data_IF_935493909152
#
_entry.id   IF_935493909152
#
_cell.length_a   1.000
_cell.length_b   1.000
_cell.length_c   1.000
_cell.angle_alpha   90.00
_cell.angle_beta   90.00
_cell.angle_gamma   90.00
#
_symmetry.space_group_name_H-M   'P 1'
#
loop_
_entity.id
_entity.type
_entity.pdbx_description
1 polymer ?
#
# COMPACT_ATOMS: atom_id res chain seq x y z
N UNK A 1 28.23 -3.53 1.63
CA UNK A 1 26.60 -3.52 1.57
C UNK A 1 26.43 -3.23 -0.23
N UNK A 2 25.41 -4.59 -0.37
CA UNK A 2 25.33 -4.28 -1.88
C UNK A 2 23.96 -3.44 -2.19
N UNK A 3 24.44 -2.82 -3.04
CA UNK A 3 23.62 -1.35 -3.61
C UNK A 3 21.83 -2.06 -3.00
N UNK A 4 21.54 -3.38 -3.80
CA UNK A 4 20.29 -4.25 -3.68
C UNK A 4 19.92 -4.35 -2.16
N UNK A 5 20.84 -4.10 -1.30
CA UNK A 5 20.35 -4.31 0.53
C UNK A 5 19.65 -2.74 0.97
N UNK A 6 20.59 -1.51 0.32
CA UNK A 6 19.96 -0.45 0.33
C UNK A 6 18.77 0.07 -0.16
N UNK A 7 18.19 -0.76 -1.84
CA UNK A 7 17.33 -0.42 -2.37
C UNK A 7 15.73 -1.19 -1.52
N UNK A 8 15.88 -2.23 -1.13
CA UNK A 8 15.30 -3.26 -0.56
C UNK A 8 14.84 -2.63 0.68
N UNK A 9 16.04 -2.17 1.44
CA UNK A 9 15.69 -1.36 2.90
C UNK A 9 14.89 0.10 2.71
N UNK A 10 15.06 0.67 1.49
CA UNK A 10 14.07 2.37 1.47
C UNK A 10 12.97 1.31 0.91
N UNK A 11 12.42 0.57 0.13
CA UNK A 11 11.11 0.00 -0.41
C UNK A 11 10.44 -0.43 0.65
N UNK A 12 11.03 -1.23 1.95
CA UNK A 12 10.50 -2.26 3.10
C UNK A 12 9.82 -1.62 4.27
N UNK A 13 10.39 0.22 4.49
CA UNK A 13 10.04 1.00 5.78
C UNK A 13 8.66 1.54 5.88
N UNK A 14 7.96 1.17 5.05
CA UNK A 14 6.29 1.82 5.40
C UNK A 14 5.78 0.37 5.39
N UNK A 15 5.39 -0.11 6.87
CA UNK A 15 4.78 -0.35 7.55
C UNK A 15 3.84 0.45 8.40
N UNK A 16 2.93 0.63 7.96
CA UNK A 16 1.94 1.83 8.97
C UNK A 16 1.54 0.91 10.17
N UNK A 17 2.16 1.24 11.00
CA UNK A 17 1.58 0.56 12.34
C UNK A 17 0.47 1.06 12.78
N UNK A 18 -0.58 -0.06 12.28
CA UNK A 18 -2.16 0.06 12.69
C UNK A 18 -2.15 0.77 14.62
N UNK A 19 -2.98 1.91 14.77
CA UNK A 19 -3.42 2.09 15.81
C UNK A 19 -4.17 0.94 16.28
N UNK A 20 -4.36 0.76 17.44
CA UNK A 20 -5.08 -0.16 18.65
C UNK A 20 -6.66 0.49 18.54
N UNK A 21 -7.43 0.25 18.17
CA UNK A 21 -8.85 0.69 18.52
C UNK A 21 -9.49 0.08 19.61
N UNK A 22 -9.50 0.63 20.58
CA UNK A 22 -10.14 0.46 21.76
C UNK A 22 -11.38 0.66 21.70
N UNK A 23 -12.29 -0.40 21.93
CA UNK A 23 -13.89 -1.04 22.25
C UNK A 23 -14.28 0.25 23.16
N UNK A 24 -15.10 1.49 22.56
CA UNK A 24 -15.92 1.69 23.21
C UNK A 24 -17.59 1.52 23.37
N UNK A 25 -18.01 1.25 23.78
CA UNK A 25 -19.90 0.62 24.28
C UNK A 25 -20.39 1.53 24.37
N UNK A 26 -21.31 1.98 23.71
CA UNK A 26 -22.79 3.09 23.35
C UNK A 26 -23.78 2.14 23.33
N UNK A 27 -24.83 2.02 23.86
CA UNK A 27 -26.23 1.25 23.88
C UNK A 27 -27.10 1.54 22.76
N UNK A 28 -27.88 0.61 22.07
CA UNK A 28 -28.77 0.31 21.13
C UNK A 28 -30.07 1.15 21.14
N UNK A 29 -30.46 1.50 20.55
CA UNK A 29 -32.02 1.98 20.00
C UNK A 29 -32.62 1.25 19.02
N UNK A 30 -33.84 0.32 19.42
CA UNK A 30 -34.74 0.22 18.38
C UNK A 30 -35.36 1.22 17.21
N UNK A 31 -35.21 1.11 16.30
CA UNK A 31 -36.15 1.57 15.09
C UNK A 31 -36.45 0.29 14.06
N UNK A 32 -37.67 -0.21 14.22
CA UNK A 32 -38.09 -1.38 12.90
C UNK A 32 -38.78 -0.36 11.42
N UNK A 33 -38.67 -0.36 10.88
CA UNK A 33 -39.66 -0.76 9.54
C UNK A 33 -39.60 -2.05 8.94
N UNK A 34 -40.44 -2.69 8.90
CA UNK A 34 -41.39 -3.80 8.29
C UNK A 34 -41.24 -3.79 6.47
N UNK A 35 -41.24 -4.75 5.83
CA UNK A 35 -41.26 -5.70 4.93
C UNK A 35 -41.64 -5.15 3.27
N UNK A 36 -41.43 -5.85 2.24
CA UNK A 36 -42.25 -6.14 1.21
C UNK A 36 -41.71 -7.57 0.56
N UNK A 37 -42.56 -8.40 0.53
CA UNK A 37 -42.24 -9.97 -0.15
C UNK A 37 -42.64 -9.60 -1.31
N UNK A 38 -42.46 -10.89 -2.32
CA UNK A 38 -43.01 -11.59 -3.50
C UNK A 38 -42.17 -12.56 -3.76
N UNK A 39 -42.59 -14.04 -3.58
CA UNK A 39 -43.69 -14.46 -4.33
C UNK A 39 -43.16 -15.34 -5.72
N UNK A 40 -42.44 -16.49 -5.52
CA UNK A 40 -43.30 -17.97 -6.34
C UNK A 40 -42.46 -18.84 -5.80
N UNK A 41 -43.90 -20.06 -6.23
CA UNK A 41 -43.72 -21.25 -5.52
C UNK A 41 -42.47 -22.23 -6.26
N UNK A 42 -42.35 -23.82 -5.51
CA UNK A 42 -41.13 -24.56 -5.87
C UNK A 42 -42.16 -25.55 -6.47
N UNK A 43 -41.09 -26.97 -7.19
CA UNK A 43 -41.43 -27.76 -8.05
C UNK A 43 -40.47 -28.54 -7.80
N UNK A 44 -39.85 -30.26 -7.44
CA UNK A 44 -41.59 -31.13 -7.02
C UNK A 44 -40.67 -32.14 -6.68
N UNK A 45 -41.02 -33.12 -5.40
CA UNK A 45 -40.10 -34.33 -5.24
C UNK A 45 -40.48 -35.53 -6.13
N UNK A 46 -39.75 -36.00 -6.13
CA UNK A 46 -39.66 -37.89 -6.82
C UNK A 46 -39.65 -38.54 -5.56
N UNK A 47 -40.86 -39.37 -5.31
CA UNK A 47 -40.85 -40.07 -3.89
C UNK A 47 -40.65 -41.36 -4.97
N UNK A 48 -40.26 -42.62 -4.77
CA UNK A 48 -40.41 -43.87 -5.26
C UNK A 48 -40.83 -44.80 -4.08
N UNK A 49 -41.89 -44.88 -4.47
CA UNK A 49 -42.68 -46.23 -3.56
C UNK A 49 -42.47 -47.37 -4.07
N UNK A 50 -42.35 -48.48 -2.70
CA UNK A 50 -42.00 -49.66 -3.11
C UNK A 50 -42.80 -50.54 -3.12
N UNK A 51 -43.60 -51.43 -3.81
CA UNK A 51 -44.54 -52.12 -3.42
C UNK A 51 -44.21 -53.73 -3.20
N UNK A 52 -44.64 -54.32 -2.43
CA UNK A 52 -44.13 -55.81 -1.96
C UNK A 52 -45.48 -56.49 -2.99
N UNK A 53 -44.82 -57.95 -3.61
CA UNK A 53 -45.96 -58.80 -3.41
C UNK A 53 -45.07 -60.05 -3.18
N UNK A 54 -46.27 -60.39 -2.01
CA UNK A 54 -46.21 -62.01 -1.37
C UNK A 54 -45.78 -63.01 -1.65
N UNK A 55 -44.63 -63.88 -1.63
CA UNK A 55 -45.29 -65.63 -1.55
C UNK A 55 -44.67 -66.24 -0.13
N UNK A 56 -46.28 -66.67 0.73
CA UNK A 56 -46.09 -67.51 1.80
C UNK A 56 -45.17 -68.89 1.50
N UNK A 57 -44.94 -69.03 2.51
CA UNK A 57 -44.07 -70.64 2.87
C UNK A 57 -44.77 -70.73 4.14
N UNK A 58 -45.86 -71.16 5.04
CA UNK A 58 -46.05 -71.23 6.57
C UNK A 58 -45.19 -72.63 6.64
N UNK A 59 -44.53 -72.50 8.26
CA UNK A 59 -45.07 -74.16 8.62
C UNK A 59 -44.69 -74.01 9.67
N UNK A 60 -45.69 -74.22 10.81
CA UNK A 60 -45.65 -74.04 12.60
C UNK A 60 -44.69 -74.76 13.47
N UNK A 61 -44.52 -73.84 14.42
CA UNK A 61 -44.99 -74.93 15.26
C UNK A 61 -44.77 -73.76 17.09
N UNK A 62 -45.72 -74.41 18.04
CA UNK A 62 -45.26 -74.18 19.26
C UNK A 62 -44.63 -72.85 20.05
N UNK A 63 -45.49 -72.03 21.19
CA UNK A 63 -45.37 -71.71 22.23
C UNK A 63 -44.47 -71.85 23.00
N UNK A 64 -43.61 -70.73 23.30
CA UNK A 64 -43.01 -71.08 24.71
C UNK A 64 -42.20 -69.51 25.22
N UNK A 65 -42.75 -69.20 26.25
CA UNK A 65 -42.97 -67.71 26.84
C UNK A 65 -41.71 -68.00 27.74
N UNK A 66 -40.50 -67.45 27.24
CA UNK A 66 -39.16 -68.02 28.14
C UNK A 66 -38.78 -66.52 28.38
N UNK A 67 -38.61 -65.94 29.29
CA UNK A 67 -37.86 -64.77 30.07
C UNK A 67 -37.07 -63.74 29.43
N UNK A 68 -37.15 -62.64 29.13
CA UNK A 68 -36.76 -61.25 29.39
C UNK A 68 -35.40 -61.60 29.49
N UNK A 69 -34.28 -62.28 29.31
CA UNK A 69 -32.73 -62.41 29.60
C UNK A 69 -32.65 -60.82 28.63
N UNK A 70 -32.18 -59.53 29.27
CA UNK A 70 -31.31 -58.55 28.99
C UNK A 70 -30.00 -58.98 27.87
N UNK A 71 -30.09 -59.07 26.50
CA UNK A 71 -29.02 -59.55 25.78
C UNK A 71 -28.62 -58.28 25.60
N UNK A 72 -27.78 -58.10 26.34
CA UNK A 72 -26.21 -57.05 26.06
C UNK A 72 -25.80 -56.89 24.26
N UNK A 73 -27.01 -56.38 23.65
CA UNK A 73 -26.79 -56.68 21.74
C UNK A 73 -25.35 -56.08 22.09
N UNK A 74 -24.40 -56.21 21.24
CA UNK A 74 -22.95 -56.37 21.45
C UNK A 74 -22.89 -55.29 19.88
N UNK A 75 -22.62 -53.88 20.10
CA UNK A 75 -22.92 -53.36 18.93
C UNK A 75 -22.24 -53.27 17.77
N UNK A 76 -22.82 -53.49 16.95
CA UNK A 76 -22.42 -54.01 15.48
C UNK A 76 -21.56 -52.99 15.18
N UNK A 77 -20.28 -53.87 14.50
CA UNK A 77 -19.37 -52.97 13.86
C UNK A 77 -19.53 -52.43 12.44
N UNK A 78 -18.84 -50.93 12.58
CA UNK A 78 -18.86 -50.00 11.46
C UNK A 78 -17.40 -49.52 11.40
N UNK A 79 -17.75 -49.03 9.51
CA UNK A 79 -16.34 -48.81 9.28
C UNK A 79 -16.39 -47.79 8.62
N UNK A 80 -15.41 -46.72 8.36
CA UNK A 80 -15.53 -45.77 7.43
C UNK A 80 -14.14 -45.29 6.96
N UNK A 81 -14.61 -44.99 5.67
CA UNK A 81 -13.82 -44.73 4.89
C UNK A 81 -13.06 -42.93 4.46
N UNK A 82 -11.89 -42.61 4.59
CA UNK A 82 -11.65 -41.01 4.24
C UNK A 82 -10.82 -41.11 3.31
N UNK A 83 -11.36 -40.06 2.34
CA UNK A 83 -10.87 -39.58 1.03
C UNK A 83 -10.17 -37.90 1.37
N UNK A 84 -8.67 -37.84 1.10
CA UNK A 84 -8.20 -36.48 0.96
C UNK A 84 -8.04 -36.15 -0.56
N UNK A 85 -9.00 -35.24 -1.59
CA UNK A 85 -9.10 -35.15 -2.52
C UNK A 85 -8.71 -33.63 -2.54
N UNK A 86 -8.18 -33.16 -3.70
CA UNK A 86 -8.48 -31.39 -3.94
C UNK A 86 -9.35 -31.47 -4.60
N UNK A 87 -9.44 -29.80 -5.05
CA UNK A 87 -11.14 -29.21 -5.60
C UNK A 87 -11.04 -29.64 -7.41
N UNK A 88 -10.30 -30.72 -7.71
CA UNK A 88 -10.39 -30.89 -8.78
C UNK A 88 -10.56 -32.55 -8.79
N UNK A 89 -10.79 -32.92 -7.61
CA UNK A 89 -11.10 -34.23 -7.17
C UNK A 89 -10.05 -35.50 -7.01
N UNK A 90 -9.01 -34.52 -7.18
CA UNK A 90 -7.71 -35.69 -7.27
C UNK A 90 -7.20 -36.24 -5.95
N UNK A 91 -6.21 -37.24 -6.17
CA UNK A 91 -6.12 -37.68 -4.95
C UNK A 91 -4.86 -37.36 -4.36
N UNK A 92 -4.83 -36.88 -2.92
CA UNK A 92 -3.79 -35.89 -2.36
C UNK A 92 -2.74 -36.96 -1.41
N UNK A 93 -4.09 -37.65 -0.79
CA UNK A 93 -2.96 -39.45 0.09
C UNK A 93 -3.90 -40.52 0.14
N UNK A 94 -2.98 -41.35 0.68
CA UNK A 94 -3.83 -42.55 0.47
C UNK A 94 -4.74 -42.27 1.65
N UNK A 95 -6.28 -43.10 0.95
CA UNK A 95 -7.54 -42.90 2.13
C UNK A 95 -7.20 -43.92 3.50
N UNK A 96 -7.67 -43.46 4.37
CA UNK A 96 -7.29 -43.66 5.87
C UNK A 96 -9.20 -44.70 6.13
N UNK A 97 -9.10 -45.69 6.94
CA UNK A 97 -10.17 -46.73 7.31
C UNK A 97 -10.25 -46.42 8.71
N UNK A 98 -11.29 -45.63 9.19
CA UNK A 98 -11.66 -45.86 10.34
C UNK A 98 -12.91 -46.82 10.73
N UNK A 99 -12.08 -47.59 11.96
CA UNK A 99 -12.93 -49.14 12.39
C UNK A 99 -13.48 -48.52 13.72
N UNK A 100 -14.60 -49.01 13.99
CA UNK A 100 -15.48 -49.01 15.49
C UNK A 100 -16.90 -49.63 15.71
N UNK A 101 -17.61 -48.89 17.50
CA UNK A 101 -18.97 -49.89 16.62
C UNK A 101 -20.25 -48.71 16.39
N UNK A 102 -20.84 -49.47 15.91
CA UNK A 102 -22.36 -48.66 15.77
C UNK A 102 -22.74 -47.61 16.98
N UNK A 103 -22.59 -46.07 17.02
CA UNK A 103 -22.96 -45.13 17.78
C UNK A 103 -21.72 -44.92 18.98
N UNK A 104 -20.38 -45.42 18.64
CA UNK A 104 -19.00 -45.27 18.67
C UNK A 104 -18.97 -43.25 18.31
N UNK A 105 -18.12 -42.80 19.25
CA UNK A 105 -17.44 -41.55 18.90
C UNK A 105 -16.30 -42.35 18.02
N UNK A 106 -16.25 -41.08 17.17
CA UNK A 106 -15.08 -41.01 16.26
C UNK A 106 -13.81 -40.30 16.61
N UNK A 107 -12.77 -40.69 16.89
CA UNK A 107 -11.45 -39.86 17.08
C UNK A 107 -10.67 -39.84 16.45
N UNK A 108 -10.60 -38.54 15.74
CA UNK A 108 -10.63 -38.31 14.16
C UNK A 108 -9.99 -36.85 14.09
N UNK A 109 -8.45 -36.53 13.74
CA UNK A 109 -8.02 -35.24 13.64
C UNK A 109 -7.59 -35.58 11.52
N UNK A 110 -8.23 -34.21 11.35
CA UNK A 110 -7.79 -34.11 9.66
C UNK A 110 -6.58 -34.43 9.28
N UNK A 111 -5.61 -34.92 8.22
CA UNK A 111 -4.06 -35.09 7.81
C UNK A 111 -3.94 -33.60 7.46
N UNK A 112 -2.69 -33.27 8.24
CA UNK A 112 -2.30 -32.08 7.33
C UNK A 112 -1.39 -32.03 6.05
N UNK A 113 -1.70 -31.83 5.00
CA UNK A 113 -1.39 -31.56 3.82
C UNK A 113 -0.17 -30.02 3.27
N UNK A 114 0.52 -30.56 2.92
CA UNK A 114 1.55 -29.49 2.65
C UNK A 114 1.36 -29.00 1.94
N UNK A 115 1.52 -26.97 1.61
CA UNK A 115 0.47 -26.59 0.75
C UNK A 115 -0.97 -26.46 0.14
N UNK A 116 -1.70 -27.27 0.79
CA UNK A 116 -2.94 -27.26 1.30
C UNK A 116 -3.86 -26.51 2.23
N UNK A 117 -5.01 -26.54 1.95
CA UNK A 117 -5.61 -26.07 2.97
C UNK A 117 -6.90 -26.35 3.37
N UNK A 118 -8.07 -27.17 4.14
CA UNK A 118 -9.12 -28.52 4.35
C UNK A 118 -9.90 -26.85 4.23
N UNK A 119 -10.83 -27.13 3.12
CA UNK A 119 -11.83 -26.10 3.18
C UNK A 119 -13.27 -26.55 2.70
N UNK A 120 -13.44 -28.12 2.81
CA UNK A 120 -14.90 -28.04 2.86
C UNK A 120 -14.87 -30.38 3.19
N UNK A 121 -15.79 -30.54 4.09
CA UNK A 121 -15.60 -32.19 4.44
C UNK A 121 -17.08 -32.87 4.09
N UNK A 122 -17.31 -33.30 2.88
CA UNK A 122 -18.24 -33.87 2.42
C UNK A 122 -18.71 -34.91 3.66
N UNK A 123 -19.94 -35.68 3.88
CA UNK A 123 -19.92 -36.44 4.77
C UNK A 123 -19.62 -36.30 6.49
N UNK A 124 -19.46 -35.43 6.34
CA UNK A 124 -19.03 -35.02 7.89
C UNK A 124 -19.71 -36.20 9.33
N UNK A 125 -19.09 -37.14 9.61
CA UNK A 125 -19.85 -37.49 11.33
C UNK A 125 -18.91 -37.36 12.54
N UNK A 126 -19.38 -37.50 13.33
CA UNK A 126 -18.40 -37.62 14.95
C UNK A 126 -18.63 -38.58 15.41
N UNK A 127 -19.35 -39.77 15.02
CA UNK A 127 -19.95 -41.05 15.52
C UNK A 127 -19.93 -41.65 14.46
N UNK A 128 -19.49 -43.26 14.30
CA UNK A 128 -19.92 -44.43 13.42
C UNK A 128 -22.06 -44.82 13.77
N UNK A 129 -21.77 -43.89 12.40
CA UNK A 129 -23.86 -43.72 12.23
C UNK A 129 -24.39 -44.63 11.10
N UNK A 130 -23.69 -45.45 10.33
CA UNK A 130 -23.71 -46.62 10.31
C UNK A 130 -22.83 -47.34 9.58
N UNK A 131 -22.80 -48.89 9.01
CA UNK A 131 -21.90 -49.79 8.94
C UNK A 131 -21.23 -49.27 7.91
N UNK A 132 -21.17 -48.60 7.29
CA UNK A 132 -20.04 -48.22 5.67
C UNK A 132 -20.21 -46.66 5.84
N UNK A 133 -19.58 -46.26 5.71
CA UNK A 133 -19.57 -44.70 5.35
C UNK A 133 -18.49 -44.42 4.52
N UNK A 134 -18.49 -43.35 3.47
CA UNK A 134 -17.36 -42.26 3.20
C UNK A 134 -17.27 -41.03 3.54
N UNK A 135 -16.11 -40.48 4.38
CA UNK A 135 -15.99 -39.04 4.41
C UNK A 135 -14.69 -38.09 3.95
N UNK A 136 -15.34 -37.43 2.71
CA UNK A 136 -14.65 -37.41 1.81
C UNK A 136 -13.87 -35.35 2.33
N UNK A 137 -12.78 -35.46 2.98
CA UNK A 137 -11.66 -33.97 3.19
C UNK A 137 -11.20 -33.43 1.19
N UNK A 138 -12.14 -32.28 1.57
CA UNK A 138 -11.88 -31.55 0.16
C UNK A 138 -10.43 -30.48 0.89
N UNK A 139 -9.26 -30.46 -0.38
CA UNK A 139 -8.48 -29.24 0.35
C UNK A 139 -8.54 -28.19 -0.96
N UNK A 140 -8.01 -27.41 -0.98
CA UNK A 140 -7.68 -26.51 -2.02
C UNK A 140 -5.95 -25.93 -1.81
N UNK A 141 -5.60 -26.02 -2.79
CA UNK A 141 -3.76 -25.43 -3.18
C UNK A 141 -3.64 -23.99 -2.08
N UNK A 142 -3.42 -23.65 -1.41
CA UNK A 142 -2.46 -22.39 -0.80
C UNK A 142 -2.48 -21.09 -1.55
N UNK A 143 -2.69 -20.04 -1.67
CA UNK A 143 -2.13 -19.25 -2.27
C UNK A 143 -0.56 -19.08 -2.16
N UNK A 144 0.36 -18.75 -2.86
CA UNK A 144 1.52 -17.98 -3.17
C UNK A 144 1.44 -16.50 -2.13
N UNK A 145 2.55 -15.70 -1.66
CA UNK A 145 2.80 -14.85 -1.50
C UNK A 145 3.23 -13.82 -2.76
N UNK A 146 2.49 -12.48 -3.07
CA UNK A 146 2.76 -11.88 -4.85
C UNK A 146 4.20 -11.59 -5.07
N UNK A 147 4.70 -11.55 -6.06
CA UNK A 147 5.24 -11.25 -6.97
C UNK A 147 5.28 -10.02 -7.34
N UNK A 148 6.18 -8.90 -6.92
CA UNK A 148 6.36 -7.65 -7.44
C UNK A 148 7.71 -7.52 -8.22
N UNK A 149 7.71 -6.86 -9.64
CA UNK A 149 8.58 -6.60 -10.32
C UNK A 149 8.47 -5.06 -10.30
N UNK A 150 9.76 -4.27 -10.16
CA UNK A 150 9.71 -2.87 -10.60
C UNK A 150 10.96 -2.67 -11.16
N UNK A 151 10.32 -1.94 -12.77
CA UNK A 151 11.23 -1.38 -13.32
C UNK A 151 11.83 0.14 -13.07
N UNK A 152 13.25 0.05 -12.59
CA UNK A 152 13.60 1.38 -12.32
C UNK A 152 14.77 1.98 -13.67
N UNK A 153 15.23 3.14 -13.54
CA UNK A 153 16.12 3.56 -14.75
C UNK A 153 17.90 3.85 -13.77
N UNK A 154 18.37 3.06 -14.37
CA UNK A 154 19.85 2.42 -13.56
C UNK A 154 20.67 3.15 -13.26
N UNK A 155 20.32 5.31 -14.16
CA UNK A 155 21.24 6.11 -13.80
C UNK A 155 20.84 7.13 -12.92
N UNK A 156 19.01 7.22 -13.30
CA UNK A 156 18.56 7.82 -12.48
C UNK A 156 17.85 7.92 -11.01
N UNK A 157 17.82 6.60 -10.63
CA UNK A 157 17.02 5.39 -9.90
C UNK A 157 15.38 5.91 -10.00
N UNK A 158 14.84 6.46 -10.88
CA UNK A 158 13.60 6.84 -11.30
C UNK A 158 12.80 5.76 -11.29
N UNK A 159 11.35 5.13 -11.40
CA UNK A 159 10.49 4.78 -11.63
C UNK A 159 10.28 4.69 -12.66
N UNK A 160 10.61 3.91 -13.90
CA UNK A 160 10.15 3.73 -15.59
C UNK A 160 8.90 3.66 -16.03
N UNK A 161 7.98 2.66 -14.79
CA UNK A 161 6.84 2.07 -15.09
C UNK A 161 5.91 1.72 -14.07
N UNK A 162 4.75 1.49 -13.62
CA UNK A 162 4.01 0.92 -12.91
C UNK A 162 4.63 -0.08 -12.24
N UNK A 163 4.47 -0.99 -10.92
CA UNK A 163 5.23 -2.53 -10.60
C UNK A 163 4.60 -3.35 -11.56
N UNK A 164 4.77 -4.26 -12.01
CA UNK A 164 4.06 -5.71 -12.31
C UNK A 164 4.06 -6.55 -11.17
N UNK A 165 2.90 -7.00 -10.66
CA UNK A 165 2.40 -7.59 -9.72
C UNK A 165 1.52 -9.13 -10.41
N UNK A 166 2.42 -10.20 -9.63
CA UNK A 166 1.74 -11.54 -10.31
C UNK A 166 1.46 -12.34 -9.06
N UNK A 167 0.07 -13.33 -8.99
CA UNK A 167 0.30 -13.85 -7.99
C UNK A 167 -0.30 -15.34 -8.37
N UNK A 168 -0.08 -16.42 -7.61
CA UNK A 168 -0.48 -17.45 -7.79
C UNK A 168 -0.52 -18.37 -6.71
N UNK A 169 -1.08 -19.98 -6.92
CA UNK A 169 -0.69 -20.70 -6.00
C UNK A 169 0.96 -21.13 -5.54
N UNK A 170 0.85 -21.92 -4.25
CA UNK A 170 2.23 -22.09 -4.07
C UNK A 170 3.03 -22.87 -4.71
N UNK A 171 4.37 -22.73 -5.52
CA UNK A 171 4.90 -23.40 -6.41
C UNK A 171 4.38 -23.63 -7.89
N UNK A 172 3.40 -22.41 -7.97
CA UNK A 172 3.13 -22.31 -8.94
C UNK A 172 3.92 -21.77 -9.76
N UNK A 173 4.52 -21.62 -11.30
CA UNK A 173 5.80 -20.84 -12.02
C UNK A 173 5.09 -19.55 -12.31
N UNK A 174 6.22 -18.65 -11.84
CA UNK A 174 5.59 -17.31 -12.73
C UNK A 174 7.10 -17.17 -13.31
N UNK A 175 6.51 -16.00 -13.95
CA UNK A 175 7.76 -15.72 -15.15
C UNK A 175 7.27 -13.77 -15.49
N UNK A 176 8.04 -13.13 -15.45
CA UNK A 176 8.16 -11.75 -15.64
C UNK A 176 9.00 -11.87 -16.85
N UNK A 177 7.93 -11.05 -18.01
CA UNK A 177 8.85 -10.91 -19.42
C UNK A 177 9.55 -9.34 -18.85
N UNK A 178 10.50 -9.07 -19.41
CA UNK A 178 11.03 -7.54 -19.64
C UNK A 178 9.96 -7.58 -20.81
N UNK A 179 8.84 -6.98 -20.52
CA UNK A 179 8.12 -6.51 -21.93
C UNK A 179 8.88 -5.31 -22.06
N UNK A 180 9.23 -5.33 -23.49
CA UNK A 180 10.08 -4.15 -24.36
C UNK A 180 10.20 -2.76 -24.03
N UNK A 181 10.40 -2.14 -22.89
CA UNK A 181 10.44 -0.84 -22.29
C UNK A 181 10.88 -0.16 -23.49
N UNK A 182 9.56 0.81 -24.34
CA UNK A 182 10.14 1.46 -25.49
C UNK A 182 11.17 1.97 -25.23
N UNK A 183 12.34 2.19 -25.95
CA UNK A 183 13.23 3.23 -25.41
C UNK A 183 14.55 2.86 -24.22
N UNK A 184 14.09 1.48 -23.71
CA UNK A 184 14.92 1.25 -22.21
C UNK A 184 15.52 -0.44 -22.88
N UNK A 185 17.14 -0.56 -22.70
CA UNK A 185 17.35 -1.97 -22.46
C UNK A 185 17.95 -2.73 -21.24
N UNK A 186 17.73 -3.80 -20.68
CA UNK A 186 18.07 -4.33 -19.60
C UNK A 186 19.50 -4.36 -19.60
N UNK A 187 20.00 -3.66 -18.34
CA UNK A 187 21.06 -3.82 -17.48
C UNK A 187 21.19 -4.93 -16.67
N UNK A 188 20.45 -4.91 -15.80
CA UNK A 188 20.71 -6.44 -14.69
C UNK A 188 18.91 -6.40 -13.96
N UNK A 189 19.13 -7.48 -13.60
CA UNK A 189 17.79 -7.74 -12.98
C UNK A 189 18.59 -8.12 -11.55
N UNK A 190 17.61 -7.70 -9.95
CA UNK A 190 18.45 -8.68 -8.67
C UNK A 190 17.99 -9.78 -8.39
N UNK A 191 17.42 -10.46 -9.43
CA UNK A 191 17.61 -11.95 -9.11
C UNK A 191 16.88 -12.60 -10.37
N UNK A 192 16.50 -13.47 -11.03
CA UNK A 192 16.03 -14.25 -11.99
C UNK A 192 13.94 -13.59 -12.01
N UNK A 193 14.00 -13.52 -13.30
CA UNK A 193 12.90 -13.33 -13.67
C UNK A 193 11.78 -14.40 -14.11
N UNK A 194 11.89 -15.85 -13.88
CA UNK A 194 11.38 -16.45 -13.71
C UNK A 194 11.46 -17.21 -11.94
N UNK A 195 10.53 -18.29 -11.63
CA UNK A 195 10.31 -18.86 -10.35
C UNK A 195 9.81 -19.88 -9.60
N UNK A 196 9.05 -19.59 -9.11
CA UNK A 196 7.69 -19.98 -7.93
C UNK A 196 7.18 -19.09 -7.29
N UNK A 197 6.15 -19.36 -7.13
CA UNK A 197 5.39 -18.59 -5.65
C UNK A 197 5.93 -19.35 -4.19
N UNK A 198 5.89 -18.87 -3.49
CA UNK A 198 6.35 -18.98 -1.86
C UNK A 198 5.78 -18.63 -1.03
N UNK A 199 5.32 -18.97 0.42
CA UNK A 199 4.57 -18.80 1.44
C UNK A 199 5.70 -17.32 1.69
N UNK A 200 6.52 -16.56 1.37
CA UNK A 200 7.09 -15.65 1.05
C UNK A 200 7.13 -14.27 -0.05
N UNK A 201 7.04 -13.22 -0.20
CA UNK A 201 6.79 -12.23 -0.74
C UNK A 201 8.26 -11.87 -1.38
N UNK A 202 8.27 -12.06 -2.74
CA UNK A 202 9.28 -11.75 -3.79
C UNK A 202 9.58 -10.34 -4.63
N UNK A 203 10.59 -9.88 -4.50
CA UNK A 203 10.49 -8.49 -4.77
C UNK A 203 12.01 -8.61 -5.84
N UNK A 204 11.83 -8.08 -7.31
CA UNK A 204 12.42 -8.26 -8.44
C UNK A 204 12.57 -7.17 -8.97
N UNK A 205 13.67 -6.46 -8.88
CA UNK A 205 13.95 -5.07 -9.14
C UNK A 205 14.89 -5.24 -10.52
N UNK A 206 14.39 -4.76 -12.09
CA UNK A 206 15.35 -4.78 -13.03
C UNK A 206 15.32 -3.46 -13.37
N UNK A 207 16.74 -2.87 -13.53
CA UNK A 207 17.40 -2.12 -14.15
C UNK A 207 17.64 -1.78 -15.13
N UNK A 208 16.82 -0.82 -15.94
CA UNK A 208 17.03 -0.71 -17.32
C UNK A 208 17.57 0.90 -17.73
N UNK A 209 18.09 0.74 -18.63
CA UNK A 209 18.95 2.28 -18.79
C UNK A 209 18.25 2.60 -20.57
N UNK A 210 18.49 3.64 -20.72
CA UNK A 210 17.93 4.67 -22.08
C UNK A 210 18.57 4.02 -23.34
N UNK A 211 18.41 3.58 -24.60
CA UNK A 211 19.31 2.93 -25.19
C UNK A 211 20.03 4.30 -25.91
N UNK A 212 19.17 5.77 -26.04
CA UNK A 212 20.22 6.93 -26.48
C UNK A 212 21.31 7.37 -25.74
N UNK A 213 21.30 6.75 -24.61
CA UNK A 213 22.55 7.13 -23.07
C UNK A 213 23.71 6.50 -23.58
N UNK A 214 24.68 6.90 -23.55
CA UNK A 214 26.03 6.18 -23.78
C UNK A 214 26.39 6.06 -22.73
N UNK A 215 26.80 6.88 -22.11
CA UNK A 215 27.50 7.65 -20.67
C UNK A 215 26.67 8.36 -19.93
N UNK A 216 26.79 7.88 -18.95
CA UNK A 216 26.56 8.43 -17.10
C UNK A 216 27.11 9.32 -16.53
N UNK A 217 27.23 10.14 -15.91
CA UNK A 217 28.43 10.55 -15.11
C UNK A 217 27.37 11.25 -13.76
N UNK A 218 27.42 10.97 -12.77
CA UNK A 218 27.15 11.95 -11.55
C UNK A 218 28.38 13.07 -11.14
N UNK A 219 27.80 14.40 -11.56
CA UNK A 219 28.82 15.25 -11.72
C UNK A 219 28.22 16.39 -10.06
N UNK A 220 29.18 17.14 -10.09
CA UNK A 220 28.99 18.54 -9.11
C UNK A 220 29.76 19.57 -9.35
N UNK A 221 29.19 19.93 -10.52
CA UNK A 221 29.80 21.36 -11.10
C UNK A 221 28.49 22.30 -11.53
N UNK A 222 29.18 23.83 -11.78
CA UNK A 222 28.26 24.94 -11.77
C UNK A 222 28.57 25.35 -13.48
N UNK A 223 27.21 25.23 -13.98
CA UNK A 223 27.11 25.53 -15.50
C UNK A 223 26.44 27.17 -15.53
N UNK A 224 27.34 27.85 -16.12
CA UNK A 224 26.70 29.46 -16.37
C UNK A 224 25.50 29.48 -18.29
N UNK A 225 24.55 29.87 -18.05
CA UNK A 225 23.63 29.92 -19.41
C UNK A 225 23.90 30.82 -19.83
N UNK A 226 24.53 30.73 -21.18
CA UNK A 226 24.88 31.75 -22.08
C UNK A 226 23.49 32.60 -22.90
N UNK A 227 22.37 32.10 -22.80
CA UNK A 227 21.49 32.48 -23.12
C UNK A 227 19.97 31.98 -22.51
N UNK A 228 18.75 32.75 -22.38
CA UNK A 228 17.87 32.08 -22.50
C UNK A 228 17.24 30.35 -22.35
N UNK A 229 17.39 29.25 -22.02
CA UNK A 229 17.61 28.38 -22.07
C UNK A 229 16.38 27.42 -21.79
N UNK A 230 15.98 26.93 -22.79
CA UNK A 230 14.39 26.05 -22.65
C UNK A 230 14.78 24.79 -21.71
N UNK A 231 14.05 24.13 -21.00
CA UNK A 231 14.49 23.22 -19.69
C UNK A 231 13.73 21.82 -20.63
N UNK A 232 14.07 20.83 -20.71
CA UNK A 232 13.44 19.85 -20.85
C UNK A 232 13.22 18.45 -19.96
N UNK A 233 12.51 17.93 -19.72
CA UNK A 233 11.89 16.56 -19.09
C UNK A 233 12.92 15.53 -18.80
N UNK A 234 13.71 15.33 -20.60
CA UNK A 234 14.91 14.62 -20.11
C UNK A 234 15.65 14.40 -21.55
N UNK A 235 17.07 14.16 -21.57
CA UNK A 235 17.56 14.35 -22.83
C UNK A 235 16.57 14.22 -24.32
N UNK A 236 16.95 15.00 -24.98
CA UNK A 236 15.81 15.18 -26.17
C UNK A 236 14.44 14.90 -26.06
N UNK A 237 13.73 15.40 -24.91
CA UNK A 237 12.34 15.13 -24.36
C UNK A 237 11.18 16.55 -24.99
N UNK A 238 10.58 16.20 -24.02
CA UNK A 238 9.40 17.72 -24.16
C UNK A 238 10.21 18.69 -23.54
N UNK A 239 9.88 20.09 -23.44
CA UNK A 239 10.49 21.26 -23.01
C UNK A 239 9.17 21.42 -22.24
N UNK A 240 9.11 22.21 -20.77
CA UNK A 240 8.67 22.50 -19.88
C UNK A 240 8.34 24.44 -20.13
N UNK A 241 6.88 24.99 -20.17
CA UNK A 241 6.42 25.75 -20.34
C UNK A 241 7.21 27.11 -19.52
N UNK A 242 8.74 26.97 -18.68
CA UNK A 242 9.24 28.12 -18.51
C UNK A 242 11.33 27.78 -19.26
N UNK A 243 11.67 28.87 -18.98
CA UNK A 243 12.71 29.20 -19.33
C UNK A 243 13.82 29.15 -18.19
N UNK A 244 14.96 28.50 -18.49
CA UNK A 244 15.98 29.41 -17.01
C UNK A 244 16.47 31.15 -17.72
N UNK A 245 17.50 31.98 -17.19
CA UNK A 245 17.25 33.09 -17.62
C UNK A 245 19.12 32.91 -18.25
N UNK A 246 19.22 33.65 -19.44
CA UNK A 246 20.38 33.87 -19.93
C UNK A 246 21.39 34.11 -18.63
N UNK A 247 22.42 34.51 -18.19
CA UNK A 247 23.50 34.76 -17.39
C UNK A 247 23.07 33.97 -15.95
N UNK A 248 22.12 32.83 -15.98
CA UNK A 248 22.04 32.51 -14.34
C UNK A 248 22.64 31.13 -14.71
N UNK A 249 23.36 31.00 -13.02
CA UNK A 249 24.66 29.79 -12.58
C UNK A 249 23.56 28.30 -11.84
N UNK A 250 23.42 27.80 -12.23
CA UNK A 250 23.02 26.33 -12.09
C UNK A 250 23.94 25.27 -11.47
N UNK A 251 23.72 24.37 -10.38
CA UNK A 251 24.49 23.12 -10.14
C UNK A 251 23.61 22.19 -11.42
N UNK A 252 25.02 21.84 -11.86
CA UNK A 252 24.92 20.27 -12.47
C UNK A 252 24.64 19.01 -11.55
N UNK A 253 24.05 18.50 -12.00
CA UNK A 253 23.95 16.83 -11.22
C UNK A 253 24.13 15.11 -11.81
N UNK A 254 24.13 15.75 -12.99
CA UNK A 254 24.23 14.11 -14.06
C UNK A 254 24.66 15.13 -15.26
N UNK A 255 25.72 14.33 -16.12
CA UNK A 255 26.10 14.87 -16.97
C UNK A 255 25.90 13.23 -17.53
N UNK A 256 25.04 14.04 -18.95
CA UNK A 256 25.08 12.40 -20.03
C UNK A 256 25.47 12.36 -21.32
N UNK A 257 26.13 11.22 -22.21
CA UNK A 257 26.64 11.53 -23.47
C UNK A 257 25.74 10.86 -24.32
N UNK A 258 24.94 10.99 -25.43
CA UNK A 258 23.65 10.47 -26.31
C UNK A 258 24.57 9.71 -27.07
N UNK A 259 23.74 9.05 -27.44
CA UNK A 259 24.20 8.14 -29.38
C UNK A 259 24.78 9.27 -29.81
N UNK A 260 23.41 9.76 -30.26
CA UNK A 260 24.00 11.52 -31.47
C UNK A 260 24.76 12.08 -31.13
N UNK A 261 25.45 12.09 -30.50
CA UNK A 261 26.84 13.17 -29.75
C UNK A 261 26.50 13.67 -28.77
N UNK A 262 25.79 14.42 -28.43
CA UNK A 262 25.35 15.54 -27.80
C UNK A 262 25.02 15.05 -26.58
N UNK A 263 25.74 16.10 -25.78
CA UNK A 263 26.08 16.16 -23.92
C UNK A 263 24.82 17.17 -23.21
N UNK A 264 24.18 16.15 -22.69
CA UNK A 264 23.27 16.72 -21.58
C UNK A 264 23.11 16.89 -19.96
N UNK A 265 23.10 17.84 -19.25
CA UNK A 265 23.23 18.53 -17.69
C UNK A 265 21.79 18.40 -17.39
N UNK A 266 21.84 17.72 -16.17
CA UNK A 266 20.72 17.66 -15.24
C UNK A 266 21.28 18.88 -14.22
N UNK A 267 19.85 19.87 -13.60
CA UNK A 267 19.97 20.73 -13.10
C UNK A 267 19.46 20.71 -11.31
N UNK A 268 18.25 18.83 -11.51
CA UNK A 268 17.61 18.86 -10.23
C UNK A 268 16.36 18.25 -11.01
N UNK A 269 15.65 17.33 -10.77
CA UNK A 269 14.96 16.55 -10.74
C UNK A 269 14.78 15.85 -12.16
N UNK A 270 13.59 16.23 -13.18
CA UNK A 270 13.61 15.74 -14.64
C UNK A 270 14.01 17.36 -15.27
N UNK A 271 14.85 17.96 -14.89
CA UNK A 271 15.31 19.24 -15.57
C UNK A 271 16.65 18.97 -16.28
N UNK A 272 16.59 19.23 -17.55
CA UNK A 272 17.53 18.64 -18.38
C UNK A 272 17.85 20.06 -19.28
N UNK A 273 19.34 20.29 -19.34
CA UNK A 273 19.82 21.60 -20.85
C UNK A 273 20.47 20.69 -21.43
N UNK A 274 21.06 21.12 -22.48
CA UNK A 274 22.19 20.79 -23.75
C UNK A 274 23.19 21.28 -23.45
N UNK A 275 24.46 20.67 -23.54
CA UNK A 275 25.56 21.68 -23.34
C UNK A 275 26.32 22.45 -23.89
N UNK A 276 25.52 22.70 -25.63
CA UNK A 276 26.12 23.71 -26.13
C UNK A 276 26.33 25.39 -25.93
N UNK A 277 24.82 25.90 -25.07
CA UNK A 277 24.64 27.06 -24.89
C UNK A 277 25.39 27.37 -23.36
N UNK A 278 25.95 26.24 -22.97
CA UNK A 278 26.96 26.66 -21.66
C UNK A 278 28.08 26.95 -21.66
N UNK A 279 28.48 27.00 -20.34
CA UNK A 279 30.55 27.35 -19.70
C UNK A 279 30.08 27.03 -18.37
N UNK A 280 31.34 26.10 -18.31
CA UNK A 280 31.40 25.74 -16.74
C UNK A 280 31.98 27.02 -15.63
N UNK A 281 31.32 27.09 -14.97
CA UNK A 281 31.78 28.12 -13.93
C UNK A 281 31.98 27.74 -12.33
N UNK A 282 32.89 28.59 -11.63
CA UNK A 282 32.96 28.06 -9.95
C UNK A 282 31.33 28.33 -9.34
N UNK A 283 31.37 28.15 -7.97
CA UNK A 283 30.18 28.19 -7.24
C UNK A 283 30.12 29.63 -7.14
N UNK A 284 28.65 29.89 -7.61
CA UNK A 284 28.51 31.84 -7.44
C UNK A 284 28.91 32.04 -5.79
N UNK A 285 29.67 33.16 -5.80
CA UNK A 285 29.42 33.75 -4.42
C UNK A 285 27.88 33.89 -3.64
N UNK A 286 27.58 33.46 -2.99
CA UNK A 286 26.61 34.37 -1.86
C UNK A 286 26.68 35.87 -2.08
N UNK A 287 26.14 36.66 -2.83
CA UNK A 287 25.99 37.88 -2.62
C UNK A 287 25.24 38.15 -1.05
N UNK A 288 26.25 38.23 -0.05
CA UNK A 288 25.03 38.66 1.43
C UNK A 288 24.72 39.68 1.03
N UNK A 289 22.79 39.41 0.76
CA UNK A 289 21.79 40.62 0.89
C UNK A 289 22.38 41.42 1.93
N UNK A 290 22.51 42.84 1.19
CA UNK A 290 23.71 44.03 1.92
C UNK A 290 22.99 44.15 3.36
N UNK A 291 24.01 44.62 3.92
CA UNK A 291 23.61 44.38 5.59
C UNK A 291 22.08 45.49 5.87
N UNK A 292 21.10 45.11 6.32
CA UNK A 292 19.69 45.48 6.14
C UNK A 292 19.92 46.56 7.10
N UNK A 293 19.68 47.84 6.20
CA UNK A 293 19.78 48.97 7.18
C UNK A 293 18.35 49.15 8.80
N UNK A 294 19.29 49.43 9.98
CA UNK A 294 18.35 49.20 10.88
C UNK A 294 16.99 49.43 10.90
N UNK A 295 15.84 49.37 10.83
CA UNK A 295 14.34 49.22 10.63
C UNK A 295 14.72 50.81 11.50
N UNK A 296 13.86 52.00 11.13
CA UNK A 296 13.82 53.31 12.11
C UNK A 296 11.98 53.21 12.31
N UNK A 297 11.32 53.16 13.52
CA UNK A 297 10.38 53.66 13.64
C UNK A 297 10.32 54.97 14.32
N UNK A 298 9.01 55.46 13.48
CA UNK A 298 8.74 56.74 13.94
C UNK A 298 8.57 56.89 15.00
N UNK A 299 8.51 57.44 16.49
CA UNK A 299 8.05 56.85 17.87
C UNK A 299 7.14 57.83 17.92
N UNK A 300 6.17 56.82 18.71
CA UNK A 300 4.47 57.41 18.74
C UNK A 300 4.06 57.03 20.49
N UNK A 301 3.33 57.08 21.19
CA UNK A 301 2.66 56.86 22.34
C UNK A 301 1.26 56.72 22.16
N UNK A 302 0.75 55.93 21.97
CA UNK A 302 -0.82 55.87 21.73
C UNK A 302 -1.14 54.09 22.11
N UNK A 303 -2.55 54.87 22.92
CA UNK A 303 -3.10 53.20 23.15
C UNK A 303 -3.97 53.06 22.17
N UNK A 304 -4.18 51.52 21.34
CA UNK A 304 -4.48 50.92 20.81
C UNK A 304 -5.49 49.81 21.35
N UNK A 305 -6.61 49.49 20.06
CA UNK A 305 -6.68 47.54 20.62
C UNK A 305 -6.79 46.80 19.08
N UNK A 306 -6.29 46.09 19.86
CA UNK A 306 -6.67 44.68 18.68
C UNK A 306 -7.72 44.46 17.75
N UNK A 307 -7.90 45.33 16.48
CA UNK A 307 -9.46 44.61 15.42
C UNK A 307 -9.30 44.08 14.94
N UNK A 308 -9.81 42.35 15.35
CA UNK A 308 -9.52 41.22 14.76
C UNK A 308 -10.46 40.77 14.77
N UNK A 309 -11.10 39.29 14.56
CA UNK A 309 -12.09 38.56 14.62
C UNK A 309 -12.26 38.26 16.14
N UNK A 310 -13.63 38.50 16.51
CA UNK A 310 -13.84 38.01 17.48
C UNK A 310 -13.70 36.46 18.08
N UNK A 311 -12.70 36.28 18.92
CA UNK A 311 -12.48 34.97 19.92
C UNK A 311 -11.78 33.96 19.18
N UNK A 312 -10.97 35.44 18.16
CA UNK A 312 -9.75 34.55 17.52
C UNK A 312 -8.55 35.48 18.12
N UNK A 313 -7.00 34.49 17.72
CA UNK A 313 -5.83 35.62 18.23
C UNK A 313 -4.90 35.52 16.25
N UNK A 314 -3.85 36.78 16.30
CA UNK A 314 -2.79 36.96 15.19
C UNK A 314 -1.88 36.92 15.76
N UNK A 315 -0.91 36.62 14.72
CA UNK A 315 0.89 36.62 15.33
C UNK A 315 1.01 38.16 15.63
N UNK A 316 2.52 37.98 16.68
CA UNK A 316 3.16 39.68 16.13
C UNK A 316 4.05 39.09 15.79
N UNK A 317 5.31 39.83 15.46
CA UNK A 317 6.38 40.13 14.11
C UNK A 317 7.66 40.30 15.40
N UNK A 318 9.09 39.59 15.23
CA UNK A 318 10.14 40.27 15.19
C UNK A 318 10.40 41.61 15.08
N UNK A 319 10.17 42.01 13.41
CA UNK A 319 9.91 43.07 13.07
C UNK A 319 8.86 43.10 11.34
N UNK A 320 8.84 44.11 11.11
CA UNK A 320 8.53 44.02 9.87
C UNK A 320 8.40 43.05 8.58
N UNK A 321 7.39 41.77 8.30
CA UNK A 321 7.60 40.44 7.26
C UNK A 321 8.95 40.04 8.02
N UNK A 322 9.06 39.37 9.61
CA UNK A 322 9.97 38.67 9.74
C UNK A 322 9.06 37.57 10.50
N UNK A 323 10.00 36.99 11.89
CA UNK A 323 9.27 35.97 12.40
C UNK A 323 8.30 36.05 12.87
N UNK A 324 7.01 35.03 13.44
CA UNK A 324 6.22 34.58 14.74
C UNK A 324 6.91 35.06 15.88
N UNK A 325 6.24 35.75 16.38
CA UNK A 325 6.59 35.67 17.89
C UNK A 325 5.91 35.11 18.85
N UNK A 326 4.41 36.03 18.70
CA UNK A 326 3.62 35.31 20.22
C UNK A 326 2.17 35.22 19.17
N UNK A 327 1.17 35.02 20.18
CA UNK A 327 -0.28 35.53 19.88
C UNK A 327 -0.79 36.60 20.38
N UNK A 328 -1.64 37.45 20.09
CA UNK A 328 -2.45 38.46 20.63
C UNK A 328 -3.75 38.02 19.87
N UNK A 329 -4.76 38.46 21.21
CA UNK A 329 -6.19 38.34 21.11
C UNK A 329 -6.53 39.45 20.79
N UNK A 330 -7.76 39.22 20.02
CA UNK A 330 -8.95 40.23 19.70
C UNK A 330 -9.05 40.87 20.69
N UNK A 331 -9.47 42.16 20.53
CA UNK A 331 -10.05 43.10 21.96
C UNK A 331 -8.80 43.55 23.22
N UNK A 332 -7.87 43.18 22.88
CA UNK A 332 -6.64 43.13 23.54
C UNK A 332 -6.05 44.92 23.56
N UNK A 333 -6.08 45.34 24.92
CA UNK A 333 -5.45 47.09 24.80
C UNK A 333 -4.22 46.72 25.10
N UNK A 334 -3.50 47.29 24.15
CA UNK A 334 -1.94 47.67 23.61
C UNK A 334 -1.45 49.02 23.53
N UNK A 335 -0.39 49.06 24.05
CA UNK A 335 0.20 50.50 23.62
C UNK A 335 1.26 50.65 22.45
N UNK A 336 1.22 51.09 21.39
CA UNK A 336 1.83 51.76 20.09
C UNK A 336 3.05 52.61 20.33
N UNK A 337 4.27 51.96 20.54
CA UNK A 337 5.51 52.98 20.70
C UNK A 337 5.90 53.36 19.43
N UNK A 338 6.05 53.12 18.05
CA UNK A 338 6.53 53.65 17.60
C UNK A 338 5.47 52.70 15.83
N UNK A 339 5.72 53.72 14.54
CA UNK A 339 5.14 53.74 13.34
C UNK A 339 6.29 53.28 12.32
N UNK A 340 6.01 52.49 11.54
CA UNK A 340 7.00 52.29 10.55
C UNK A 340 6.17 52.12 8.91
N UNK A 341 6.32 52.28 7.93
CA UNK A 341 5.73 51.96 6.49
C UNK A 341 7.16 50.98 5.41
N UNK A 342 6.45 50.01 5.31
CA UNK A 342 7.62 49.57 4.38
C UNK A 342 7.97 49.96 3.34
N UNK A 343 8.37 48.90 2.23
CA UNK A 343 9.23 49.49 0.85
C UNK A 343 7.34 48.91 0.24
N UNK A 344 6.42 48.25 0.19
CA UNK A 344 5.27 47.82 -0.39
C UNK A 344 4.23 48.79 0.15
N UNK A 345 4.42 49.97 0.59
CA UNK A 345 3.61 50.83 1.71
C UNK A 345 2.34 50.14 2.97
N UNK A 346 3.18 48.87 3.18
CA UNK A 346 2.67 48.44 4.10
C UNK A 346 2.83 49.26 5.72
N UNK A 347 1.66 49.17 6.35
CA UNK A 347 2.00 50.14 7.88
C UNK A 347 1.95 49.12 8.66
N UNK A 348 2.62 48.99 9.94
CA UNK A 348 3.21 48.24 10.92
C UNK A 348 3.15 49.48 12.32
N UNK A 349 3.31 48.97 12.99
CA UNK A 349 2.92 49.16 14.78
C UNK A 349 3.57 48.77 15.35
N UNK A 350 4.94 48.93 16.35
CA UNK A 350 5.56 48.68 17.17
C UNK A 350 5.03 48.59 18.57
N UNK A 351 4.99 47.53 19.17
CA UNK A 351 4.40 47.85 20.29
C UNK A 351 4.93 47.82 21.82
N UNK A 352 4.53 47.95 23.06
CA UNK A 352 5.37 48.20 24.36
C UNK A 352 6.47 47.11 24.77
N UNK A 353 6.15 45.85 23.63
CA UNK A 353 6.96 44.26 23.80
C UNK A 353 7.96 44.37 23.17
N UNK A 354 8.24 45.67 21.85
CA UNK A 354 9.29 45.27 20.77
C UNK A 354 8.44 44.59 19.65
N UNK A 355 7.59 43.82 19.93
CA UNK A 355 7.28 43.05 18.90
C UNK A 355 6.14 44.07 18.30
N UNK A 356 5.93 43.55 16.92
CA UNK A 356 5.45 44.63 15.61
C UNK A 356 3.81 43.87 15.16
N UNK A 357 3.35 44.73 14.73
CA UNK A 357 1.67 44.33 14.14
C UNK A 357 1.44 45.23 12.59
N UNK A 358 0.82 44.39 12.30
CA UNK A 358 -0.05 45.34 10.76
C UNK A 358 -1.01 46.46 11.26
N UNK A 359 -0.74 47.24 10.72
CA UNK A 359 -1.63 48.53 11.30
C UNK A 359 -3.04 48.01 11.16
N UNK A 360 -3.12 47.19 10.05
CA UNK A 360 -4.51 46.93 9.81
C UNK A 360 -5.51 46.08 10.99
N UNK A 361 -4.79 45.99 11.86
CA UNK A 361 -5.36 45.00 13.11
C UNK A 361 -5.17 45.57 13.93
N UNK A 362 -5.26 47.09 14.12
CA UNK A 362 -4.99 47.72 15.39
C UNK A 362 -5.77 49.28 14.89
N UNK A 363 -7.08 49.58 15.83
CA UNK A 363 -7.59 50.17 16.01
C UNK A 363 -7.09 51.27 17.36
N UNK A 364 -6.79 52.59 16.82
CA UNK A 364 -6.02 53.42 17.36
C UNK A 364 -7.14 54.30 18.21
#
# INVERSE_FOLDING_TARGET
MAFFDRLRKLMTKNRPRTPSHRRKIVPTEKTGIRNRHAGIKPARQLTIQASPETKTSKLDSATKVTSEKTVETQPASAVMLVLYLDDQNQSLAKPQWLNGQLGEKIHFSPRHIDNYLLFHIIGFTTVFASPYRIMTLQYTKKLGHPVIMYSVDYDTREMIAPPVIQTGAVNQPFAFSTAVIDGFHLIKASRSLTGHFTDQAQTIIVMLRRNSWMAVQRISIFVKLLESTRILNQPDGDPYRYEFPKNSVWRAFIRVNTQNGETWFNLGGPQWINGKNITQTDRPENQQIAHRKPLTFTPVKQVAVIDFVAGRSLHTYDRPNGQAVKLIADGTRVQITGEYTDIHQLKWYRMADDTVIRAQYVKL
#
